data_IF_168167506979
#
_entry.id   IF_168167506979
#
_cell.length_a   1.000
_cell.length_b   1.000
_cell.length_c   1.000
_cell.angle_alpha   90.00
_cell.angle_beta   90.00
_cell.angle_gamma   90.00
#
_symmetry.space_group_name_H-M   'P 1'
#
loop_
_entity.id
_entity.type
_entity.pdbx_description
1 polymer ?
#
# COMPACT_ATOMS: atom_id res chain seq x y z
N UNK A 1 25.20 6.72 7.18
CA UNK A 1 25.73 5.86 6.30
C UNK A 1 24.21 5.48 5.27
N UNK A 2 23.52 6.59 5.09
CA UNK A 2 22.64 6.31 3.74
C UNK A 2 23.69 5.54 3.06
N UNK A 3 22.58 4.35 2.37
CA UNK A 3 23.03 3.68 1.32
C UNK A 3 24.53 4.26 0.68
N UNK A 4 25.50 3.90 0.17
CA UNK A 4 26.57 4.27 -0.88
C UNK A 4 25.70 4.67 -1.97
N UNK A 5 24.71 5.17 -2.52
CA UNK A 5 23.59 5.72 -3.46
C UNK A 5 23.69 6.83 -3.18
N UNK A 6 24.17 7.33 -1.86
CA UNK A 6 23.74 8.86 -1.30
C UNK A 6 25.04 9.42 -0.91
N UNK A 7 26.48 8.57 -0.49
CA UNK A 7 27.57 9.53 -0.89
C UNK A 7 27.43 10.29 -1.83
N UNK A 8 28.30 11.51 -1.50
CA UNK A 8 28.61 12.43 -2.43
C UNK A 8 29.66 12.24 -3.32
N UNK A 9 30.24 11.19 -3.22
CA UNK A 9 31.24 10.25 -3.87
C UNK A 9 30.42 9.55 -5.22
N UNK A 10 29.92 10.27 -6.32
CA UNK A 10 29.58 9.00 -7.46
C UNK A 10 31.06 7.82 -7.67
N UNK A 11 30.83 6.90 -7.67
CA UNK A 11 32.15 6.35 -7.77
C UNK A 11 32.17 6.38 -9.39
N UNK A 12 33.36 5.98 -10.21
CA UNK A 12 33.89 6.99 -11.39
C UNK A 12 33.48 5.70 -12.22
N UNK A 13 32.25 5.61 -12.96
CA UNK A 13 31.96 5.05 -13.85
C UNK A 13 33.18 4.09 -14.96
N UNK A 14 32.71 3.12 -14.85
CA UNK A 14 33.72 2.32 -15.58
C UNK A 14 33.19 1.25 -16.32
N UNK A 15 33.70 1.53 -18.06
CA UNK A 15 32.67 0.63 -19.30
C UNK A 15 34.05 0.00 -20.47
N UNK A 16 33.79 -0.65 -21.00
CA UNK A 16 34.36 -0.73 -22.39
C UNK A 16 34.05 0.17 -22.81
N UNK A 17 35.27 0.87 -23.55
CA UNK A 17 35.42 1.84 -25.07
C UNK A 17 35.48 1.58 -26.46
N UNK A 18 35.46 0.46 -26.12
CA UNK A 18 35.53 -0.50 -27.75
C UNK A 18 35.22 -1.96 -27.53
N UNK A 19 34.83 -2.34 -28.81
CA UNK A 19 34.42 -3.39 -28.97
C UNK A 19 34.65 -3.83 -30.47
N UNK A 20 34.96 -5.25 -30.28
CA UNK A 20 35.12 -5.76 -31.84
C UNK A 20 34.24 -5.72 -32.90
N UNK A 21 34.11 -6.14 -33.87
CA UNK A 21 32.77 -5.76 -34.87
C UNK A 21 32.36 -7.25 -34.94
N UNK A 22 31.34 -7.48 -34.79
CA UNK A 22 30.64 -9.11 -35.55
C UNK A 22 30.55 -9.45 -36.75
N UNK A 23 31.08 -10.53 -37.58
CA UNK A 23 31.26 -10.56 -38.65
C UNK A 23 30.01 -10.63 -39.11
N UNK A 24 30.01 -10.00 -40.50
CA UNK A 24 28.47 -10.07 -41.03
C UNK A 24 29.44 -10.38 -42.82
N UNK A 25 28.44 -11.00 -43.31
CA UNK A 25 28.97 -11.28 -44.93
C UNK A 25 27.96 -11.18 -45.91
N UNK A 26 28.61 -10.97 -47.07
CA UNK A 26 27.10 -11.24 -48.62
C UNK A 26 26.27 -9.95 -47.93
N UNK A 27 24.97 -9.81 -48.02
CA UNK A 27 23.88 -8.96 -48.32
C UNK A 27 23.74 -8.09 -46.58
N UNK A 28 23.70 -9.34 -45.82
CA UNK A 28 23.68 -8.16 -44.59
C UNK A 28 25.10 -6.72 -44.35
N UNK A 29 26.31 -7.35 -44.64
CA UNK A 29 27.37 -6.33 -44.85
C UNK A 29 26.99 -4.98 -45.82
N UNK A 30 26.76 -5.40 -47.03
CA UNK A 30 26.40 -4.06 -47.91
C UNK A 30 25.59 -3.70 -47.40
N UNK A 31 23.98 -3.87 -46.52
CA UNK A 31 22.79 -3.66 -45.65
C UNK A 31 23.47 -2.76 -44.97
N UNK A 32 24.17 -3.06 -43.86
CA UNK A 32 24.96 -2.16 -42.85
C UNK A 32 25.78 -0.76 -42.70
N UNK A 33 26.75 -1.00 -44.41
CA UNK A 33 27.65 -0.22 -44.51
C UNK A 33 27.18 0.93 -45.41
N UNK A 34 25.87 0.12 -45.97
CA UNK A 34 25.21 1.71 -46.90
C UNK A 34 24.19 2.32 -45.57
N UNK A 35 23.91 1.58 -44.56
CA UNK A 35 22.94 2.30 -43.20
C UNK A 35 23.78 3.18 -42.28
N UNK A 36 25.25 2.96 -42.28
CA UNK A 36 26.46 3.78 -41.67
C UNK A 36 26.94 4.53 -42.33
N UNK A 37 26.62 5.26 -43.32
CA UNK A 37 27.60 6.04 -43.96
C UNK A 37 26.83 7.34 -43.63
N UNK A 38 25.92 7.05 -44.02
CA UNK A 38 24.59 8.44 -43.29
C UNK A 38 24.55 8.90 -41.95
N UNK A 39 24.46 7.90 -40.88
CA UNK A 39 24.11 7.66 -39.50
C UNK A 39 25.83 8.55 -38.97
N UNK A 40 26.68 7.92 -39.81
CA UNK A 40 28.08 8.63 -39.91
C UNK A 40 28.43 10.23 -40.48
N UNK A 41 27.80 10.54 -41.31
CA UNK A 41 27.53 11.96 -41.44
C UNK A 41 26.67 12.90 -41.12
N UNK A 42 25.56 12.54 -40.11
CA UNK A 42 24.25 12.80 -39.24
C UNK A 42 24.83 12.92 -38.11
N UNK A 43 26.01 12.55 -37.38
CA UNK A 43 26.79 12.51 -36.01
C UNK A 43 27.83 12.51 -35.81
N UNK A 44 27.68 13.45 -34.61
CA UNK A 44 29.04 14.52 -34.15
C UNK A 44 30.10 13.43 -32.88
N UNK A 45 29.34 12.75 -32.45
CA UNK A 45 29.98 12.02 -30.83
C UNK A 45 28.94 10.58 -30.89
N UNK A 46 29.43 9.79 -29.83
CA UNK A 46 28.63 8.37 -29.55
C UNK A 46 27.34 8.42 -29.42
N UNK A 47 26.81 9.28 -28.62
CA UNK A 47 25.16 9.75 -28.22
C UNK A 47 24.77 10.31 -29.61
N UNK A 48 25.10 11.03 -30.13
CA UNK A 48 24.44 11.43 -31.82
C UNK A 48 24.64 10.24 -32.57
N UNK A 49 25.90 9.18 -32.42
CA UNK A 49 25.33 8.24 -33.04
C UNK A 49 24.40 7.09 -32.61
N UNK A 50 24.43 6.87 -31.67
CA UNK A 50 23.61 5.66 -30.77
C UNK A 50 21.94 6.22 -31.46
N UNK A 51 21.84 7.65 -31.12
CA UNK A 51 20.30 8.26 -31.11
C UNK A 51 20.28 8.33 -32.84
N UNK A 52 20.88 8.18 -33.96
CA UNK A 52 20.47 8.31 -35.09
C UNK A 52 20.68 7.02 -36.16
N UNK A 53 21.36 5.74 -35.51
CA UNK A 53 21.31 4.32 -35.52
C UNK A 53 19.96 4.05 -35.13
N UNK A 54 19.52 3.76 -34.14
CA UNK A 54 18.48 3.51 -33.41
C UNK A 54 16.96 4.30 -34.22
N UNK A 55 17.10 5.33 -34.76
CA UNK A 55 16.27 6.53 -35.68
C UNK A 55 16.04 5.56 -36.76
N UNK A 56 17.18 4.99 -37.72
CA UNK A 56 17.03 4.66 -38.84
C UNK A 56 16.78 2.95 -39.10
N UNK A 57 17.11 2.90 -37.95
CA UNK A 57 16.52 1.03 -37.67
C UNK A 57 15.09 1.10 -36.96
N UNK A 58 14.37 2.15 -36.60
CA UNK A 58 13.44 2.36 -36.74
C UNK A 58 12.36 2.56 -38.04
N UNK A 59 12.93 3.13 -39.25
CA UNK A 59 12.41 3.66 -40.05
C UNK A 59 11.98 2.06 -41.06
N UNK A 60 11.01 1.34 -40.86
CA UNK A 60 10.59 0.09 -41.59
C UNK A 60 10.52 0.39 -43.09
N UNK A 61 10.09 1.74 -43.33
CA UNK A 61 10.54 2.03 -45.39
C UNK A 61 11.95 2.30 -45.86
N UNK A 62 13.09 1.84 -45.12
CA UNK A 62 14.35 1.58 -45.48
C UNK A 62 14.45 -0.06 -46.04
N UNK A 63 14.76 -0.62 -47.16
CA UNK A 63 15.01 -1.41 -47.80
C UNK A 63 16.09 -2.17 -47.06
N UNK A 64 17.05 -1.22 -46.76
CA UNK A 64 18.19 -2.11 -46.41
C UNK A 64 17.49 -2.86 -44.84
N UNK A 65 17.41 -1.83 -43.93
CA UNK A 65 16.45 -1.97 -43.12
C UNK A 65 15.73 -3.69 -42.27
N UNK A 66 14.90 -3.49 -43.75
CA UNK A 66 13.75 -4.78 -43.72
C UNK A 66 14.99 -5.76 -43.97
N UNK A 67 15.62 -5.82 -44.86
CA UNK A 67 16.79 -6.93 -44.99
C UNK A 67 17.35 -7.08 -43.72
N UNK A 68 18.11 -6.54 -42.71
CA UNK A 68 18.42 -6.65 -41.54
C UNK A 68 17.77 -7.42 -40.65
N UNK A 69 16.20 -7.05 -40.18
CA UNK A 69 15.58 -6.85 -39.63
C UNK A 69 14.99 -8.44 -40.03
N UNK A 70 14.44 -8.90 -41.23
CA UNK A 70 14.11 -10.13 -41.92
C UNK A 70 12.57 -10.01 -41.66
N UNK A 71 11.95 -9.25 -41.58
CA UNK A 71 10.80 -8.95 -41.74
C UNK A 71 10.13 -9.04 -39.93
N UNK A 72 11.11 -8.90 -39.02
CA UNK A 72 10.47 -9.21 -37.35
C UNK A 72 10.96 -7.63 -36.91
N UNK A 73 9.85 -7.32 -36.87
CA UNK A 73 10.04 -5.75 -35.63
C UNK A 73 10.24 -5.75 -34.27
N UNK A 74 9.92 -6.87 -33.75
CA UNK A 74 10.07 -6.89 -32.77
C UNK A 74 11.41 -5.77 -32.04
N UNK A 75 10.95 -5.21 -30.72
CA UNK A 75 12.14 -4.47 -30.19
C UNK A 75 13.44 -5.34 -29.73
N UNK A 76 13.49 -6.26 -29.15
CA UNK A 76 14.11 -7.42 -29.08
C UNK A 76 14.93 -7.49 -30.39
N UNK A 77 14.46 -7.91 -31.80
CA UNK A 77 15.61 -7.73 -32.93
C UNK A 77 15.85 -6.72 -33.23
N UNK A 78 14.90 -5.33 -33.34
CA UNK A 78 15.44 -3.81 -33.65
C UNK A 78 16.78 -3.88 -32.53
N UNK A 79 16.85 -3.94 -31.28
CA UNK A 79 17.98 -4.00 -30.53
C UNK A 79 19.61 -5.01 -31.05
N UNK A 80 18.96 -6.03 -31.68
CA UNK A 80 19.97 -6.84 -32.76
C UNK A 80 20.74 -5.95 -33.73
N UNK A 81 19.75 -5.45 -34.28
CA UNK A 81 19.92 -5.02 -35.67
C UNK A 81 20.89 -3.34 -35.14
N UNK A 82 20.50 -2.51 -34.13
CA UNK A 82 21.38 -1.49 -33.44
C UNK A 82 22.41 -2.30 -33.13
N UNK A 83 22.65 -3.36 -32.27
CA UNK A 83 23.81 -4.14 -31.79
C UNK A 83 25.04 -4.04 -32.78
N UNK A 84 24.52 -4.74 -33.52
CA UNK A 84 24.96 -4.95 -35.15
C UNK A 84 25.89 -3.66 -35.85
N UNK A 85 24.80 -2.64 -36.11
CA UNK A 85 25.54 -1.44 -36.68
C UNK A 85 26.46 -1.01 -35.89
N UNK A 86 26.29 -0.41 -34.58
CA UNK A 86 27.48 0.14 -33.25
C UNK A 86 28.55 -0.66 -33.29
N UNK A 87 28.48 -2.00 -33.29
CA UNK A 87 29.55 -3.03 -33.40
C UNK A 87 30.44 -2.85 -35.12
N UNK A 88 30.10 -3.06 -35.76
CA UNK A 88 31.35 -1.80 -36.74
C UNK A 88 31.64 -0.60 -36.76
N UNK A 89 30.81 0.34 -36.57
CA UNK A 89 31.34 1.33 -36.00
C UNK A 89 32.63 1.48 -34.28
N UNK A 90 32.41 0.47 -33.90
CA UNK A 90 33.33 0.10 -32.13
C UNK A 90 32.77 0.62 -31.30
N UNK A 91 31.17 0.27 -31.28
CA UNK A 91 30.36 1.44 -29.98
C UNK A 91 30.41 0.27 -29.38
N UNK A 92 30.50 0.07 -28.17
CA UNK A 92 30.35 -0.98 -27.35
C UNK A 92 28.84 -0.36 -26.87
N UNK A 93 28.00 -1.79 -26.61
CA UNK A 93 26.51 -1.37 -26.61
C UNK A 93 26.33 -2.75 -25.44
N UNK A 94 25.41 -2.46 -24.74
CA UNK A 94 24.85 -3.75 -23.90
C UNK A 94 23.54 -3.28 -23.46
N UNK A 95 22.43 -4.76 -23.53
CA UNK A 95 21.19 -4.36 -23.43
C UNK A 95 21.09 -4.45 -21.97
N UNK A 96 20.07 -3.23 -21.67
CA UNK A 96 19.43 -3.37 -20.19
C UNK A 96 18.28 -3.43 -20.05
N UNK A 97 17.60 -4.43 -19.14
CA UNK A 97 16.07 -4.63 -18.61
C UNK A 97 15.76 -3.47 -17.52
N UNK A 98 14.70 -3.03 -17.87
CA UNK A 98 13.82 -2.32 -16.75
C UNK A 98 12.71 -2.09 -16.33
N UNK A 99 12.63 -1.68 -14.86
CA UNK A 99 11.15 -2.01 -14.45
C UNK A 99 10.88 -0.64 -13.92
N UNK A 100 9.38 -0.69 -14.51
CA UNK A 100 8.84 0.73 -13.61
C UNK A 100 8.56 0.73 -12.36
N UNK A 101 8.85 2.24 -11.66
CA UNK A 101 8.65 1.85 -10.41
C UNK A 101 7.05 2.77 -9.88
N UNK A 102 6.16 2.09 -10.51
CA UNK A 102 4.80 1.62 -10.25
C UNK A 102 4.36 0.77 -9.71
N UNK A 103 3.67 1.74 -8.51
CA UNK A 103 3.13 0.45 -7.44
C UNK A 103 1.56 0.06 -7.97
N UNK A 104 1.21 -1.12 -7.07
CA UNK A 104 0.41 -2.30 -7.80
C UNK A 104 0.06 -2.52 -9.31
N UNK A 105 0.84 -2.65 -10.08
CA UNK A 105 0.90 -2.65 -11.30
C UNK A 105 1.60 -4.18 -11.75
N UNK A 106 1.30 -5.06 -12.16
CA UNK A 106 1.98 -6.16 -12.67
C UNK A 106 2.61 -5.71 -13.92
N UNK A 107 3.61 -5.85 -14.02
CA UNK A 107 4.44 -5.03 -15.25
C UNK A 107 5.51 -6.53 -15.60
N UNK A 108 6.17 -6.11 -17.18
CA UNK A 108 7.02 -6.86 -17.62
C UNK A 108 8.60 -6.06 -17.25
N UNK A 109 9.79 -6.73 -17.44
CA UNK A 109 10.97 -5.93 -18.02
C UNK A 109 10.94 -5.10 -18.76
N UNK A 110 11.18 -3.57 -19.66
CA UNK A 110 11.36 -3.49 -20.85
C UNK A 110 12.75 -3.02 -20.97
N UNK A 111 13.19 -3.69 -22.20
CA UNK A 111 14.21 -3.71 -23.20
C UNK A 111 14.84 -1.96 -23.34
N UNK A 112 16.25 -1.94 -22.47
CA UNK A 112 16.54 -0.68 -23.51
C UNK A 112 18.50 -1.09 -23.24
N UNK A 113 18.86 -0.10 -24.40
CA UNK A 113 20.02 -0.08 -24.85
C UNK A 113 21.16 0.83 -23.92
N UNK A 114 22.40 0.57 -23.23
CA UNK A 114 23.25 1.37 -22.49
C UNK A 114 24.77 0.94 -23.59
N UNK A 115 25.30 2.33 -23.84
CA UNK A 115 27.02 2.36 -24.13
C UNK A 115 27.79 3.68 -22.81
N UNK A 116 28.93 3.31 -22.85
CA UNK A 116 29.71 4.15 -22.27
C UNK A 116 30.69 4.86 -22.92
N UNK A 117 30.51 6.27 -22.41
CA UNK A 117 31.03 6.90 -23.26
C UNK A 117 32.18 7.55 -23.54
N UNK A 118 33.00 6.79 -22.28
CA UNK A 118 34.30 6.87 -21.35
C UNK A 118 34.65 8.18 -19.88
N UNK A 119 33.09 8.72 -20.12
CA UNK A 119 32.77 9.40 -18.73
C UNK A 119 31.31 9.28 -17.85
N UNK A 120 30.74 8.30 -18.46
CA UNK A 120 29.00 8.68 -18.14
C UNK A 120 28.25 7.13 -18.91
N UNK A 121 27.66 6.51 -18.13
CA UNK A 121 26.68 5.28 -18.66
C UNK A 121 25.32 6.52 -19.37
N UNK A 122 25.61 6.15 -20.74
CA UNK A 122 24.58 6.25 -21.21
C UNK A 122 23.47 5.74 -21.95
N UNK A 123 21.79 5.93 -21.64
CA UNK A 123 20.81 5.16 -21.68
C UNK A 123 19.70 5.73 -23.12
N UNK A 124 19.09 4.37 -23.78
CA UNK A 124 18.93 4.77 -24.92
C UNK A 124 17.68 3.63 -25.20
N UNK A 125 16.05 4.60 -25.49
CA UNK A 125 15.33 3.58 -25.60
C UNK A 125 15.21 3.07 -26.68
N UNK A 126 15.53 1.61 -27.45
CA UNK A 126 15.66 0.70 -28.74
C UNK A 126 14.18 1.14 -29.99
N UNK A 127 13.03 2.16 -28.91
CA UNK A 127 12.23 2.45 -29.99
C UNK A 127 12.03 3.73 -30.22
N UNK A 128 11.83 4.70 -29.74
CA UNK A 128 11.46 5.98 -29.47
C UNK A 128 13.30 6.74 -29.99
N UNK A 129 14.25 6.22 -29.52
CA UNK A 129 15.71 6.46 -29.59
C UNK A 129 15.89 7.75 -28.44
N UNK A 130 14.96 7.69 -27.69
CA UNK A 130 14.79 8.78 -26.44
C UNK A 130 16.28 8.73 -25.60
N UNK A 131 16.92 9.39 -25.53
CA UNK A 131 18.13 9.19 -24.20
C UNK A 131 17.81 9.65 -23.00
N UNK A 132 18.91 9.11 -22.48
CA UNK A 132 18.65 9.00 -20.95
C UNK A 132 17.52 8.00 -20.25
N UNK A 133 17.79 7.51 -19.25
CA UNK A 133 16.78 6.85 -18.35
C UNK A 133 16.10 7.43 -17.51
N UNK A 134 14.61 7.87 -17.69
CA UNK A 134 13.40 8.26 -17.23
C UNK A 134 13.39 7.83 -15.40
N UNK A 135 13.42 8.97 -14.81
CA UNK A 135 13.26 8.99 -13.19
C UNK A 135 12.73 7.77 -12.60
N UNK A 136 11.73 7.36 -13.30
CA UNK A 136 11.09 5.88 -13.03
C UNK A 136 11.31 4.78 -13.21
N UNK A 137 12.59 4.50 -13.47
CA UNK A 137 12.80 3.18 -13.83
C UNK A 137 14.14 2.99 -13.25
N UNK A 138 14.01 1.53 -12.81
CA UNK A 138 15.00 1.09 -12.31
C UNK A 138 15.90 -0.30 -13.23
N UNK A 139 17.15 0.09 -12.96
CA UNK A 139 17.95 -1.24 -13.89
C UNK A 139 17.91 -2.40 -12.81
N UNK A 140 17.28 -3.86 -13.91
CA UNK A 140 16.88 -4.93 -13.02
C UNK A 140 18.03 -5.61 -13.57
N UNK A 141 18.58 -5.70 -14.86
CA UNK A 141 19.65 -7.16 -15.43
C UNK A 141 20.37 -6.32 -16.34
N UNK A 142 21.53 -6.97 -16.86
CA UNK A 142 22.70 -6.41 -17.93
C UNK A 142 22.82 -7.59 -18.50
N UNK A 143 22.86 -7.26 -19.88
CA UNK A 143 23.00 -8.80 -20.75
C UNK A 143 21.66 -9.22 -21.51
N UNK A 144 21.94 -10.37 -22.31
CA UNK A 144 21.02 -10.98 -23.18
C UNK A 144 20.52 -12.52 -22.14
N UNK A 145 21.26 -12.62 -21.39
CA UNK A 145 20.51 -13.83 -20.53
C UNK A 145 19.17 -14.04 -20.25
N UNK A 146 18.49 -15.05 -20.59
CA UNK A 146 16.78 -15.35 -20.20
C UNK A 146 16.81 -15.01 -18.64
N UNK A 147 15.82 -14.16 -18.37
CA UNK A 147 15.10 -14.17 -16.73
C UNK A 147 15.04 -15.10 -15.99
N UNK A 148 14.82 -16.01 -17.11
CA UNK A 148 14.48 -17.60 -16.29
C UNK A 148 14.51 -18.57 -17.09
N UNK A 149 15.67 -19.40 -17.02
CA UNK A 149 15.94 -20.95 -17.63
C UNK A 149 14.87 -22.15 -17.11
N UNK A 150 14.14 -22.77 -18.33
CA UNK A 150 12.83 -23.55 -17.78
C UNK A 150 13.69 -25.13 -18.27
N UNK A 151 13.96 -26.13 -17.77
CA UNK A 151 13.64 -27.80 -18.63
C UNK A 151 12.85 -27.96 -18.46
N UNK A 152 11.67 -28.86 -19.11
CA UNK A 152 11.38 -29.72 -19.26
C UNK A 152 9.31 -28.72 -19.07
N UNK A 153 9.51 -27.48 -19.19
CA UNK A 153 8.39 -26.54 -19.08
C UNK A 153 8.20 -25.77 -20.54
N UNK A 154 7.11 -25.20 -20.59
CA UNK A 154 6.48 -24.42 -21.53
C UNK A 154 6.12 -23.02 -21.30
N UNK A 155 6.35 -22.19 -21.85
CA UNK A 155 5.94 -20.63 -21.50
C UNK A 155 6.07 -19.94 -20.10
N UNK A 156 7.51 -19.78 -20.07
CA UNK A 156 7.32 -18.81 -18.52
C UNK A 156 7.09 -17.56 -18.55
N UNK A 157 5.95 -17.53 -17.56
CA UNK A 157 5.66 -16.07 -17.36
C UNK A 157 5.86 -15.60 -15.94
N UNK A 158 6.87 -14.77 -16.08
CA UNK A 158 7.29 -13.26 -14.91
C UNK A 158 6.54 -12.22 -15.02
N UNK A 159 6.11 -12.05 -13.85
CA UNK A 159 6.00 -10.84 -13.74
C UNK A 159 6.38 -9.81 -12.18
N UNK A 160 6.28 -8.95 -12.36
CA UNK A 160 7.16 -7.97 -11.34
C UNK A 160 6.02 -7.11 -10.73
N UNK A 161 6.06 -6.80 -9.63
CA UNK A 161 4.85 -6.09 -8.70
C UNK A 161 5.39 -5.52 -7.97
N UNK A 162 5.97 -3.98 -7.84
CA UNK A 162 6.39 -2.82 -7.25
C UNK A 162 5.63 -2.50 -6.21
N UNK A 163 6.15 -2.20 -4.59
CA UNK A 163 5.15 -1.04 -3.64
C UNK A 163 6.32 -0.46 -2.92
N UNK A 164 5.94 0.74 -2.94
CA UNK A 164 6.60 1.51 -2.16
C UNK A 164 6.45 1.63 -0.72
N UNK A 165 7.56 1.20 0.03
CA UNK A 165 7.12 1.12 1.57
C UNK A 165 8.41 1.77 2.04
N UNK A 166 7.58 3.01 2.81
CA UNK A 166 8.27 4.30 3.83
C UNK A 166 9.29 3.40 4.59
N UNK A 167 10.68 3.69 4.31
CA UNK A 167 11.19 2.95 5.08
C UNK A 167 11.71 4.01 6.56
N UNK A 168 11.43 3.88 7.62
CA UNK A 168 11.21 4.36 8.89
C UNK A 168 12.88 4.76 9.15
N UNK A 169 13.44 6.44 9.27
CA UNK A 169 14.40 6.48 9.63
C UNK A 169 15.37 5.63 10.57
N UNK A 170 14.66 5.04 11.66
CA UNK A 170 15.16 4.04 12.69
C UNK A 170 16.03 2.88 11.45
N UNK A 171 15.26 2.37 10.48
CA UNK A 171 15.57 0.91 9.92
C UNK A 171 16.82 1.67 8.66
N UNK A 172 16.64 2.93 8.22
CA UNK A 172 17.66 3.46 8.00
C UNK A 172 19.09 3.59 8.68
N UNK A 173 19.10 3.97 9.50
CA UNK A 173 19.84 4.38 10.86
C UNK A 173 20.48 2.79 11.10
N UNK A 174 19.52 1.71 11.12
CA UNK A 174 20.15 0.56 11.24
C UNK A 174 21.15 -0.43 10.13
N UNK A 175 20.84 0.27 8.95
CA UNK A 175 21.13 -0.37 7.73
C UNK A 175 22.80 0.84 8.10
N UNK A 176 22.70 1.80 8.60
CA UNK A 176 23.88 2.53 8.86
C UNK A 176 24.67 2.56 9.65
N UNK A 177 24.28 2.58 10.70
CA UNK A 177 25.23 1.83 11.92
C UNK A 177 25.80 0.07 12.24
N UNK A 178 26.82 -0.42 11.88
CA UNK A 178 27.07 -1.55 11.94
C UNK A 178 27.41 -1.67 13.64
N UNK A 179 27.67 -0.86 14.30
CA UNK A 179 28.42 -0.68 15.59
C UNK A 179 27.34 -0.21 16.85
N UNK A 180 26.17 -0.42 16.81
CA UNK A 180 25.27 -0.10 17.81
C UNK A 180 24.40 -1.51 17.97
N UNK A 181 24.18 -1.75 18.88
CA UNK A 181 24.07 -2.82 19.71
C UNK A 181 22.96 -3.51 19.35
N UNK A 182 22.89 -4.25 18.41
CA UNK A 182 21.76 -4.86 17.76
C UNK A 182 20.62 -5.48 18.42
N UNK A 183 20.92 -5.88 19.51
CA UNK A 183 20.09 -6.82 20.69
C UNK A 183 19.07 -5.84 21.14
N UNK A 184 19.18 -4.69 21.49
CA UNK A 184 17.79 -3.75 21.49
C UNK A 184 16.71 -3.55 20.26
N UNK A 185 17.24 -3.47 19.31
CA UNK A 185 16.38 -3.48 18.21
C UNK A 185 16.01 -4.35 17.27
N UNK A 186 16.49 -5.60 17.62
CA UNK A 186 15.51 -6.94 17.44
C UNK A 186 14.56 -7.08 18.00
N UNK A 187 14.52 -6.73 19.49
CA UNK A 187 13.50 -6.71 20.19
C UNK A 187 12.50 -5.62 20.03
N UNK A 188 12.32 -4.78 19.00
CA UNK A 188 11.49 -3.96 18.65
C UNK A 188 10.40 -4.11 17.79
N UNK A 189 9.35 -3.69 17.70
CA UNK A 189 7.73 -4.02 16.64
C UNK A 189 8.65 -3.80 15.49
N UNK A 190 9.51 -3.50 15.07
CA UNK A 190 9.86 -2.85 13.75
C UNK A 190 10.85 -4.29 12.97
N UNK A 191 10.98 -5.10 13.85
CA UNK A 191 11.88 -6.36 13.30
C UNK A 191 10.99 -7.29 12.90
N UNK A 192 9.77 -7.09 13.10
CA UNK A 192 8.68 -7.90 12.25
C UNK A 192 8.29 -8.17 10.62
N UNK A 193 8.05 -8.64 10.15
CA UNK A 193 7.49 -8.45 8.85
C UNK A 193 6.75 -7.62 8.63
N UNK A 194 6.78 -7.04 7.48
CA UNK A 194 5.55 -5.49 7.33
C UNK A 194 4.23 -6.44 7.22
N UNK A 195 3.87 -7.22 7.29
CA UNK A 195 2.51 -7.50 7.15
C UNK A 195 1.94 -7.89 8.51
N UNK A 196 2.94 -8.14 9.62
CA UNK A 196 2.67 -8.19 10.74
C UNK A 196 2.74 -6.61 11.32
N UNK A 197 3.70 -6.02 11.20
CA UNK A 197 3.49 -4.90 11.24
C UNK A 197 2.32 -4.03 11.48
N UNK A 198 1.88 -3.92 10.27
CA UNK A 198 0.39 -3.28 10.14
C UNK A 198 -0.63 -3.56 11.16
N UNK A 199 -0.78 -4.58 11.05
CA UNK A 199 -1.60 -5.42 12.21
C UNK A 199 -1.49 -5.18 13.92
N UNK A 200 0.26 -4.87 13.79
CA UNK A 200 0.31 -4.24 15.44
C UNK A 200 0.17 -2.86 15.49
N UNK A 201 0.65 -2.12 15.16
CA UNK A 201 0.25 -0.78 14.52
C UNK A 201 -1.79 -0.51 14.84
N UNK A 202 -2.39 -1.46 14.22
CA UNK A 202 -3.89 -1.60 14.86
C UNK A 202 -3.67 -1.55 16.40
N UNK A 203 -3.14 -2.71 16.97
CA UNK A 203 -3.46 -2.93 18.14
C UNK A 203 -3.01 -2.30 19.16
N UNK A 204 -2.08 -2.06 19.12
CA UNK A 204 -1.43 -0.78 19.84
C UNK A 204 -2.01 0.57 20.11
N UNK A 205 -2.30 0.75 19.26
CA UNK A 205 -4.01 2.21 19.50
C UNK A 205 -4.97 2.08 19.91
N UNK A 206 -5.02 0.76 20.30
CA UNK A 206 -6.51 0.24 21.05
C UNK A 206 -6.68 0.63 22.30
N UNK A 207 -5.60 0.76 23.24
CA UNK A 207 -5.61 1.49 24.49
C UNK A 207 -5.88 2.95 24.09
N UNK A 208 -5.31 3.51 23.27
CA UNK A 208 -5.97 5.33 23.14
C UNK A 208 -7.52 5.46 22.49
N UNK A 209 -7.60 4.60 21.80
CA UNK A 209 -9.33 4.06 22.38
C UNK A 209 -10.35 4.21 23.40
N UNK A 210 -9.95 3.27 24.24
CA UNK A 210 -10.06 3.05 25.51
C UNK A 210 -9.79 4.14 26.40
N UNK A 211 -8.86 5.04 25.84
CA UNK A 211 -8.37 6.57 27.30
C UNK A 211 -9.46 7.64 26.23
N UNK A 212 -9.74 7.84 25.35
CA UNK A 212 -10.54 8.60 25.15
C UNK A 212 -12.55 8.21 25.76
N UNK A 213 -12.58 7.48 25.33
CA UNK A 213 -14.18 6.87 25.47
C UNK A 213 -13.95 6.84 27.77
N UNK A 214 -12.66 6.91 28.18
CA UNK A 214 -12.60 7.05 29.49
C UNK A 214 -13.07 8.54 30.13
N UNK A 215 -12.45 9.52 29.16
CA UNK A 215 -12.46 11.08 29.48
C UNK A 215 -13.90 11.59 28.88
N UNK A 216 -14.38 10.76 28.12
CA UNK A 216 -16.12 11.03 27.39
C UNK A 216 -16.47 10.80 28.40
N UNK A 217 -16.62 9.55 28.93
CA UNK A 217 -17.85 8.89 30.06
C UNK A 217 -17.30 9.86 31.08
N UNK A 218 -16.12 9.91 31.90
CA UNK A 218 -15.49 10.43 33.45
C UNK A 218 -15.90 11.98 33.25
N UNK A 219 -15.22 12.40 31.73
CA UNK A 219 -15.40 14.13 32.21
C UNK A 219 -17.05 14.63 31.39
N UNK A 220 -17.39 13.92 30.32
CA UNK A 220 -18.12 14.70 29.34
C UNK A 220 -19.70 13.73 29.56
N UNK A 221 -19.48 12.62 30.64
CA UNK A 221 -20.71 12.42 31.33
C UNK A 221 -21.40 11.66 30.03
N UNK A 222 -20.55 11.48 28.70
CA UNK A 222 -21.58 11.08 27.90
C UNK A 222 -21.97 9.36 28.27
N UNK A 223 -23.45 8.61 27.89
CA UNK A 223 -23.60 7.76 27.87
C UNK A 223 -23.68 6.56 26.54
N UNK A 224 -22.76 5.91 26.94
CA UNK A 224 -22.48 4.63 25.75
C UNK A 224 -22.73 3.22 26.36
N UNK A 225 -22.55 2.11 25.52
CA UNK A 225 -22.65 0.43 25.78
C UNK A 225 -21.27 0.31 26.35
N UNK A 226 -22.00 0.64 27.98
CA UNK A 226 -20.20 0.27 28.23
C UNK A 226 -18.85 1.30 28.39
N UNK A 227 -17.72 0.55 28.20
CA UNK A 227 -16.60 1.29 28.04
C UNK A 227 -15.84 0.40 26.78
N UNK A 228 -15.75 -1.10 26.45
CA UNK A 228 -15.10 -1.63 25.67
C UNK A 228 -15.92 -1.60 23.78
N UNK A 229 -17.32 -1.75 24.09
CA UNK A 229 -18.23 -1.60 23.13
C UNK A 229 -17.81 -0.70 22.02
N UNK A 230 -17.59 0.37 22.02
CA UNK A 230 -17.59 1.66 21.39
C UNK A 230 -15.79 1.48 20.83
N UNK A 231 -14.92 1.16 21.22
CA UNK A 231 -13.34 0.44 21.24
C UNK A 231 -13.81 -0.48 19.90
N UNK A 232 -14.82 -1.47 20.24
CA UNK A 232 -14.92 -2.80 19.08
C UNK A 232 -15.23 -1.95 17.66
N UNK A 233 -16.45 -1.09 18.08
CA UNK A 233 -17.42 -0.52 17.21
C UNK A 233 -15.97 0.38 16.47
N UNK A 234 -15.49 1.03 16.55
CA UNK A 234 -14.31 1.66 16.02
C UNK A 234 -13.34 1.20 15.22
N UNK A 235 -12.91 0.00 15.95
CA UNK A 235 -12.09 -0.79 15.31
C UNK A 235 -12.89 -1.59 14.11
N UNK A 236 -14.18 -2.18 14.21
CA UNK A 236 -14.96 -2.25 13.26
C UNK A 236 -14.98 -0.97 11.80
N UNK A 237 -14.73 0.05 12.62
CA UNK A 237 -15.17 1.31 11.17
C UNK A 237 -14.06 0.99 10.61
N UNK A 238 -12.63 0.32 10.97
CA UNK A 238 -11.21 0.75 10.70
C UNK A 238 -10.96 -0.38 9.52
N UNK A 239 -12.02 -1.71 9.60
CA UNK A 239 -12.42 -2.23 8.54
C UNK A 239 -12.93 -1.87 7.55
N UNK A 240 -14.16 -1.64 7.64
CA UNK A 240 -15.41 -0.76 6.89
C UNK A 240 -15.40 0.63 6.23
N UNK A 241 -14.05 1.17 6.78
CA UNK A 241 -14.38 2.74 6.54
C UNK A 241 -15.22 3.58 7.62
N UNK A 242 -14.79 4.73 8.36
CA UNK A 242 -16.28 5.64 8.58
C UNK A 242 -17.87 5.70 8.01
N UNK A 243 -17.53 6.11 7.22
CA UNK A 243 -18.64 6.79 6.10
C UNK A 243 -19.52 5.39 6.01
N UNK A 244 -19.26 4.34 5.41
CA UNK A 244 -19.99 2.96 4.96
C UNK A 244 -20.35 2.29 6.45
N UNK A 245 -19.09 2.28 7.57
CA UNK A 245 -19.31 1.27 8.87
C UNK A 245 -20.17 2.40 9.83
N UNK A 246 -20.63 4.18 9.58
CA UNK A 246 -21.43 4.57 10.06
C UNK A 246 -22.95 3.76 9.75
N UNK A 247 -23.16 4.01 8.25
CA UNK A 247 -24.60 3.49 7.81
C UNK A 247 -24.42 2.06 8.28
N UNK A 248 -23.72 1.41 7.82
CA UNK A 248 -23.90 -0.60 7.91
C UNK A 248 -24.46 -0.88 9.38
N UNK A 249 -23.54 0.00 10.40
CA UNK A 249 -23.77 -0.21 11.64
C UNK A 249 -25.39 0.30 12.23
N UNK A 250 -25.56 1.67 11.46
CA UNK A 250 -26.96 2.61 11.91
C UNK A 250 -28.31 1.16 11.14
N UNK A 251 -27.91 0.75 10.17
CA UNK A 251 -29.20 0.32 9.25
C UNK A 251 -28.92 -1.41 9.92
N UNK A 252 -28.13 -2.13 10.33
CA UNK A 252 -28.13 -3.29 10.97
C UNK A 252 -28.59 -3.26 12.05
N UNK A 253 -28.26 -2.16 13.21
CA UNK A 253 -28.54 -2.27 14.52
C UNK A 253 -30.17 -1.45 14.67
N UNK A 254 -30.45 -1.37 13.55
CA UNK A 254 -31.94 -0.49 13.90
C UNK A 254 -32.99 -2.17 12.74
N UNK A 255 -32.64 -2.84 12.07
CA UNK A 255 -33.43 -3.82 11.77
C UNK A 255 -32.97 -5.10 12.78
N UNK A 256 -32.07 -4.88 13.39
CA UNK A 256 -31.33 -5.97 14.59
C UNK A 256 -32.75 -6.03 16.06
N UNK A 257 -32.45 -4.49 16.31
CA UNK A 257 -33.31 -4.35 17.43
C UNK A 257 -34.89 -4.50 16.88
N UNK A 258 -35.50 -3.99 15.45
CA UNK A 258 -36.92 -4.20 15.21
C UNK A 258 -37.06 -5.60 14.95
N UNK A 259 -36.39 -6.78 14.67
CA UNK A 259 -36.44 -8.15 14.72
C UNK A 259 -36.45 -8.70 16.00
N UNK A 260 -35.79 -8.00 17.05
CA UNK A 260 -35.31 -8.61 18.44
C UNK A 260 -36.86 -8.11 19.08
N UNK A 261 -37.05 -7.24 19.06
CA UNK A 261 -38.90 -6.83 19.21
C UNK A 261 -39.93 -7.53 18.88
N UNK A 262 -39.81 -8.20 17.73
CA UNK A 262 -40.80 -8.92 17.04
C UNK A 262 -40.70 -10.18 17.33
N UNK A 263 -39.00 -10.78 17.88
CA UNK A 263 -38.79 -11.92 18.57
C UNK A 263 -39.61 -12.17 20.27
N UNK A 264 -39.50 -11.18 20.76
CA UNK A 264 -39.78 -10.60 21.99
C UNK A 264 -41.01 -11.11 22.49
N UNK A 265 -42.13 -10.82 20.95
CA UNK A 265 -43.60 -11.19 21.29
C UNK A 265 -43.54 -13.35 21.92
N UNK A 266 -42.85 -13.64 21.06
CA UNK A 266 -42.85 -15.06 20.74
C UNK A 266 -42.33 -15.66 22.02
N UNK A 267 -41.87 -15.04 23.17
CA UNK A 267 -41.90 -15.65 24.59
C UNK A 267 -40.73 -16.75 24.46
N UNK A 268 -39.74 -16.97 23.77
CA UNK A 268 -38.60 -17.53 23.45
C UNK A 268 -37.31 -17.31 24.51
N UNK A 269 -36.87 -18.49 24.95
CA UNK A 269 -35.80 -18.28 26.01
C UNK A 269 -34.40 -17.95 25.50
N UNK A 270 -33.76 -17.39 26.39
CA UNK A 270 -32.54 -15.82 26.18
C UNK A 270 -31.29 -16.59 25.45
N UNK A 271 -31.21 -18.01 25.12
CA UNK A 271 -30.61 -18.52 24.88
C UNK A 271 -30.60 -19.04 22.71
N UNK A 272 -31.98 -19.36 22.45
CA UNK A 272 -32.63 -19.45 20.87
C UNK A 272 -32.39 -18.30 20.72
N UNK A 273 -32.83 -17.13 21.61
CA UNK A 273 -33.20 -15.62 20.81
C UNK A 273 -31.52 -15.07 20.32
N UNK A 274 -30.54 -15.12 21.25
CA UNK A 274 -28.90 -14.66 20.29
C UNK A 274 -29.10 -15.65 18.96
N UNK A 275 -28.95 -16.95 18.89
CA UNK A 275 -28.72 -17.40 17.66
C UNK A 275 -29.61 -16.91 16.37
N UNK A 276 -30.73 -16.69 16.88
CA UNK A 276 -31.94 -16.12 15.54
C UNK A 276 -31.34 -14.98 15.36
N UNK A 277 -30.96 -13.94 16.39
CA UNK A 277 -30.22 -12.46 15.72
C UNK A 277 -28.81 -13.03 15.44
N UNK A 278 -28.03 -13.60 15.66
CA UNK A 278 -26.81 -13.70 14.74
C UNK A 278 -26.95 -14.09 13.68
N UNK A 279 -28.05 -15.20 13.31
CA UNK A 279 -28.34 -15.94 11.82
C UNK A 279 -28.98 -14.92 11.06
N UNK A 280 -29.54 -14.14 11.60
CA UNK A 280 -30.24 -12.70 11.04
C UNK A 280 -29.13 -11.68 10.31
N UNK A 281 -28.36 -11.33 11.64
CA UNK A 281 -27.35 -10.72 10.74
C UNK A 281 -26.42 -10.91 9.82
N UNK A 282 -25.69 -12.11 9.77
CA UNK A 282 -25.31 -12.83 9.05
C UNK A 282 -26.25 -13.14 7.84
N UNK A 283 -26.97 -13.13 7.59
CA UNK A 283 -28.37 -12.81 6.00
C UNK A 283 -28.17 -11.88 5.72
N UNK A 284 -28.60 -10.47 6.46
CA UNK A 284 -28.53 -9.07 6.12
C UNK A 284 -27.21 -8.85 5.73
N UNK A 285 -26.25 -9.09 6.11
CA UNK A 285 -24.44 -8.59 5.57
C UNK A 285 -24.33 -9.21 4.09
N UNK A 286 -24.83 -10.46 4.22
CA UNK A 286 -24.60 -11.54 3.07
C UNK A 286 -25.18 -10.52 1.92
N UNK A 287 -26.94 -10.35 1.98
CA UNK A 287 -27.47 -9.76 0.98
C UNK A 287 -26.81 -8.25 0.76
N UNK A 288 -26.78 -7.13 2.02
CA UNK A 288 -26.08 -6.07 1.04
C UNK A 288 -25.19 -5.67 0.76
N UNK A 289 -24.04 -7.29 0.92
CA UNK A 289 -22.89 -7.19 0.28
C UNK A 289 -22.96 -7.59 -1.46
N UNK A 290 -24.08 -8.72 -1.34
CA UNK A 290 -24.65 -9.14 -2.32
C UNK A 290 -25.07 -7.44 -3.76
N UNK A 291 -25.97 -7.00 -2.93
CA UNK A 291 -25.80 -5.72 -3.99
C UNK A 291 -25.49 -4.57 -3.66
N UNK A 292 -24.33 -4.56 -3.12
CA UNK A 292 -23.17 -3.48 -3.17
C UNK A 292 -22.15 -3.88 -4.52
N UNK A 293 -21.85 -4.99 -4.66
CA UNK A 293 -21.53 -5.77 -5.68
C UNK A 293 -21.76 -5.60 -6.87
N UNK A 294 -23.58 -5.59 -7.14
CA UNK A 294 -24.20 -5.40 -8.45
C UNK A 294 -23.99 -4.03 -8.69
N UNK A 295 -23.71 -3.09 -7.51
CA UNK A 295 -23.78 -1.54 -7.65
C UNK A 295 -22.56 -1.17 -8.52
N UNK A 296 -21.65 -2.00 -8.10
CA UNK A 296 -20.02 -1.37 -8.77
C UNK A 296 -19.54 -0.93 -7.16
N UNK A 297 -20.43 -1.38 -5.71
CA UNK A 297 -19.46 -0.34 -4.49
C UNK A 297 -18.42 -1.70 -4.17
N UNK A 298 -17.19 -1.86 -4.80
CA UNK A 298 -16.22 -2.63 -4.38
C UNK A 298 -16.22 -2.61 -2.70
N UNK A 299 -16.39 -1.37 -2.12
CA UNK A 299 -16.04 -1.22 -0.99
C UNK A 299 -16.81 -1.71 0.32
N UNK A 300 -17.97 -2.67 0.08
CA UNK A 300 -18.48 -3.38 0.87
C UNK A 300 -18.42 -4.93 0.69
N UNK A 301 -17.39 -5.74 -0.08
CA UNK A 301 -16.85 -7.30 0.23
C UNK A 301 -16.30 -7.37 1.15
N UNK A 302 -15.48 -6.48 1.62
CA UNK A 302 -14.62 -6.90 2.50
C UNK A 302 -15.39 -7.41 3.76
N UNK A 303 -15.91 -8.08 4.58
CA UNK A 303 -16.86 -7.99 5.61
C UNK A 303 -16.05 -9.28 5.97
N UNK A 304 -15.28 -8.54 7.07
CA UNK A 304 -14.80 -9.71 8.38
C UNK A 304 -15.80 -10.40 9.24
N UNK A 305 -15.09 -11.35 9.74
CA UNK A 305 -16.09 -11.88 10.86
C UNK A 305 -15.96 -10.64 12.27
N UNK A 306 -15.04 -10.24 12.52
CA UNK A 306 -15.50 -9.41 13.51
C UNK A 306 -16.13 -8.17 13.67
N UNK A 307 -16.71 -7.61 12.66
CA UNK A 307 -17.35 -6.41 12.40
C UNK A 307 -18.84 -7.06 13.10
N UNK A 308 -19.20 -8.02 12.29
CA UNK A 308 -20.13 -9.22 12.53
C UNK A 308 -20.31 -9.14 13.82
N UNK A 309 -19.64 -9.85 14.87
CA UNK A 309 -19.67 -10.19 16.07
C UNK A 309 -20.20 -9.25 17.31
N UNK A 310 -19.44 -7.83 16.56
CA UNK A 310 -19.27 -6.81 17.33
C UNK A 310 -20.80 -6.00 17.15
N UNK A 311 -21.38 -6.20 15.86
CA UNK A 311 -22.53 -5.66 15.68
C UNK A 311 -24.47 -6.64 16.72
N UNK A 312 -23.87 -7.82 16.33
CA UNK A 312 -24.87 -8.71 16.55
C UNK A 312 -24.77 -8.37 18.62
N UNK A 313 -23.54 -7.95 19.61
CA UNK A 313 -23.44 -8.17 20.27
C UNK A 313 -23.71 -6.63 21.37
N UNK A 314 -24.08 -5.66 19.79
CA UNK A 314 -24.11 -4.14 20.40
C UNK A 314 -25.62 -4.24 20.01
N UNK A 315 -26.41 -5.01 19.17
CA UNK A 315 -27.79 -5.32 19.31
C UNK A 315 -28.15 -5.91 20.45
N UNK A 316 -27.64 -6.85 21.33
CA UNK A 316 -27.46 -7.46 22.47
C UNK A 316 -27.72 -6.73 23.06
N UNK A 317 -26.78 -6.15 23.66
CA UNK A 317 -26.94 -5.14 24.73
C UNK A 317 -27.97 -3.68 24.85
N UNK A 318 -28.20 -3.49 23.36
CA UNK A 318 -28.81 -2.23 23.35
C UNK A 318 -30.48 -2.64 23.06
N UNK A 319 -30.67 -3.67 22.50
CA UNK A 319 -32.07 -4.47 23.03
C UNK A 319 -32.47 -4.78 24.63
N UNK A 320 -31.71 -5.47 25.09
CA UNK A 320 -31.74 -5.65 26.80
C UNK A 320 -31.87 -3.51 27.51
N UNK A 321 -30.86 -3.07 27.15
CA UNK A 321 -31.59 -1.39 27.34
C UNK A 321 -32.47 -0.93 27.15
N UNK A 322 -32.97 -1.02 25.77
CA UNK A 322 -34.27 -0.76 25.35
C UNK A 322 -35.48 -1.43 26.15
N UNK A 323 -35.27 -2.20 26.70
CA UNK A 323 -36.10 -3.62 27.47
C UNK A 323 -36.27 -3.01 29.14
N UNK A 324 -35.25 -3.03 29.41
CA UNK A 324 -34.97 -2.45 30.78
C UNK A 324 -35.17 -1.09 31.34
N UNK A 325 -34.76 -0.11 30.61
CA UNK A 325 -34.43 1.23 30.95
C UNK A 325 -35.97 2.23 29.71
N UNK A 326 -35.83 1.68 28.73
CA UNK A 326 -37.09 2.58 27.68
C UNK A 326 -36.45 2.78 26.31
N UNK A 327 -37.17 3.34 25.79
CA UNK A 327 -36.35 3.29 23.95
C UNK A 327 -35.77 4.78 23.87
N UNK A 328 -36.14 5.69 24.67
CA UNK A 328 -35.75 6.92 24.59
C UNK A 328 -33.95 6.82 25.21
N UNK A 329 -34.02 5.77 26.45
CA UNK A 329 -32.39 5.65 27.02
C UNK A 329 -31.81 5.00 25.81
N UNK A 330 -31.88 3.91 25.40
CA UNK A 330 -31.36 3.21 24.28
C UNK A 330 -31.01 3.91 23.11
N UNK A 331 -31.99 4.88 22.79
CA UNK A 331 -31.25 6.11 21.61
C UNK A 331 -30.59 6.51 21.77
N UNK A 332 -30.23 7.15 22.82
CA UNK A 332 -29.25 8.29 23.79
C UNK A 332 -28.09 7.58 23.50
N UNK A 333 -28.25 6.30 24.34
CA UNK A 333 -26.85 5.22 24.65
C UNK A 333 -26.41 4.80 23.00
N UNK A 334 -27.00 4.32 22.13
CA UNK A 334 -26.93 4.10 20.73
C UNK A 334 -25.94 5.17 20.11
N UNK A 335 -26.80 6.42 20.07
CA UNK A 335 -25.78 7.70 19.59
C UNK A 335 -25.16 8.37 20.45
N UNK A 336 -24.74 8.48 21.75
CA UNK A 336 -23.22 7.93 22.15
C UNK A 336 -22.30 7.14 22.23
N UNK A 337 -22.83 5.90 22.12
CA UNK A 337 -21.99 5.17 21.58
C UNK A 337 -20.78 5.10 20.13
N UNK A 338 -21.83 5.81 19.37
CA UNK A 338 -21.61 5.52 17.66
C UNK A 338 -20.83 6.45 18.00
N UNK A 339 -21.06 8.02 18.78
CA UNK A 339 -20.10 9.45 18.20
C UNK A 339 -18.96 8.51 19.28
N UNK A 340 -18.31 7.93 20.03
CA UNK A 340 -17.61 7.78 20.91
C UNK A 340 -16.40 6.58 20.40
N UNK A 341 -17.15 5.91 19.13
CA UNK A 341 -16.82 5.23 18.28
C UNK A 341 -16.13 5.82 17.24
N UNK A 342 -16.92 6.52 16.84
CA UNK A 342 -16.18 7.32 15.60
C UNK A 342 -15.31 8.58 15.92
N UNK A 343 -14.92 9.12 17.31
CA UNK A 343 -14.28 9.93 17.88
C UNK A 343 -12.88 9.03 18.06
N UNK A 344 -13.20 7.73 18.17
CA UNK A 344 -12.07 6.98 18.56
C UNK A 344 -11.27 6.56 17.68
N UNK A 345 -12.31 6.15 16.76
CA UNK A 345 -11.76 5.71 15.30
C UNK A 345 -10.83 6.86 14.36
N UNK A 346 -11.23 8.23 14.72
CA UNK A 346 -10.43 9.26 14.12
C UNK A 346 -9.09 9.62 14.80
N UNK A 347 -8.81 9.30 15.84
CA UNK A 347 -7.73 9.35 16.63
C UNK A 347 -7.05 7.90 16.41
N UNK A 348 -7.40 6.86 16.04
CA UNK A 348 -6.64 5.74 16.04
C UNK A 348 -6.15 5.94 14.58
N UNK A 349 -6.92 6.59 13.81
CA UNK A 349 -6.25 6.37 12.57
C UNK A 349 -5.28 7.61 11.97
N UNK A 350 -5.08 8.81 12.95
CA UNK A 350 -3.95 9.61 12.80
C UNK A 350 -2.53 9.01 12.74
N UNK A 351 -2.28 8.95 11.58
CA UNK A 351 -0.50 8.21 11.20
C UNK A 351 0.89 8.72 11.90
N UNK A 352 0.85 10.09 12.92
CA UNK A 352 1.95 10.98 13.65
C UNK A 352 1.35 10.03 14.87
N UNK A 353 0.63 9.95 15.48
CA UNK A 353 0.11 9.48 16.44
C UNK A 353 0.32 7.69 16.46
N UNK A 354 0.00 7.14 15.67
CA UNK A 354 0.56 6.11 15.04
C UNK A 354 1.97 5.57 15.25
N UNK A 355 2.92 6.46 14.15
CA UNK A 355 3.81 6.18 14.20
C UNK A 355 4.73 6.74 15.75
N UNK A 356 4.27 7.30 15.97
CA UNK A 356 4.78 7.34 17.72
C UNK A 356 4.60 7.20 18.98
N UNK A 357 3.64 6.02 18.84
CA UNK A 357 3.27 5.47 20.02
C UNK A 357 3.78 3.63 19.62
N UNK A 358 3.94 4.02 18.19
CA UNK A 358 4.88 2.34 17.90
C UNK A 358 6.38 2.73 18.08
N UNK A 359 6.68 3.43 17.95
CA UNK A 359 8.14 3.91 18.40
C UNK A 359 8.54 3.98 19.51
N UNK A 360 7.35 4.54 20.24
CA UNK A 360 7.75 4.28 21.79
C UNK A 360 6.35 3.88 22.86
N UNK A 361 6.91 2.22 22.50
CA UNK A 361 5.62 1.61 23.31
C UNK A 361 5.10 1.75 25.08
N UNK A 362 6.44 2.63 25.20
CA UNK A 362 6.60 2.87 26.72
C UNK A 362 5.47 3.94 27.41
N UNK A 363 5.05 4.21 26.09
CA UNK A 363 3.82 5.39 26.22
C UNK A 363 2.39 4.70 27.11
N UNK A 364 2.71 3.50 26.51
CA UNK A 364 1.18 2.79 26.72
C UNK A 364 1.29 2.22 28.58
N UNK A 365 2.53 2.23 28.70
CA UNK A 365 2.73 2.51 30.47
C UNK A 365 2.09 3.51 31.04
N UNK A 366 2.71 4.60 30.96
CA UNK A 366 2.13 6.20 30.69
C UNK A 366 0.68 6.12 30.76
N UNK A 367 0.37 5.62 29.75
CA UNK A 367 -1.03 5.79 29.54
C UNK A 367 -2.08 4.59 30.68
N UNK A 368 -1.56 3.61 30.66
CA UNK A 368 -1.86 2.64 31.96
C UNK A 368 -2.15 3.58 33.61
N UNK A 369 -0.79 4.23 33.54
CA UNK A 369 -1.07 5.30 35.03
C UNK A 369 -2.26 6.08 34.88
N UNK A 370 -2.43 6.84 33.57
CA UNK A 370 -3.18 7.64 33.34
C UNK A 370 -4.91 7.09 33.66
N UNK A 371 -5.18 6.01 33.35
CA UNK A 371 -6.10 4.78 33.14
C UNK A 371 -6.67 4.78 34.30
N UNK A 372 -5.69 4.25 35.23
CA UNK A 372 -5.43 4.00 36.78
C UNK A 372 -6.04 5.12 38.09
N UNK A 373 -5.34 6.49 36.93
CA UNK A 373 -5.84 7.77 37.97
C UNK A 373 -7.03 7.75 37.84
N UNK A 374 -7.39 8.28 36.56
CA UNK A 374 -8.76 8.01 36.27
C UNK A 374 -10.05 7.11 37.07
N UNK A 375 -9.70 5.96 37.08
CA UNK A 375 -10.32 5.23 38.10
C UNK A 375 -10.57 5.43 38.97
N UNK A 376 -10.23 6.14 39.86
CA UNK A 376 -10.63 7.05 41.18
C UNK A 376 -11.37 8.36 41.06
N UNK A 377 -10.88 8.68 40.02
CA UNK A 377 -11.56 9.94 39.38
C UNK A 377 -13.37 10.05 40.13
N UNK A 378 -13.69 10.84 41.34
CA UNK A 378 -14.80 11.10 41.18
C UNK A 378 -15.00 12.34 41.50
N UNK A 379 -13.95 13.38 40.51
CA UNK A 379 -14.67 14.85 40.32
C UNK A 379 -15.75 15.20 39.79
N UNK A 380 -16.18 16.13 39.84
CA UNK A 380 -17.12 16.86 39.06
C UNK A 380 -17.54 16.80 37.02
N UNK A 381 -18.54 16.12 36.57
CA UNK A 381 -18.08 16.29 35.17
C UNK A 381 -18.57 17.55 34.73
N UNK A 382 -17.84 18.16 33.67
CA UNK A 382 -17.56 18.98 32.53
C UNK A 382 -19.56 19.70 32.56
N UNK A 383 -20.23 18.91 32.41
CA UNK A 383 -21.38 18.90 31.58
C UNK A 383 -21.96 19.64 33.22
N UNK A 384 -22.03 19.29 34.30
CA UNK A 384 -22.20 19.30 35.66
C UNK A 384 -22.11 20.43 36.06
N UNK A 385 -20.96 21.36 35.88
CA UNK A 385 -20.35 22.44 35.71
C UNK A 385 -20.86 23.48 34.90
N UNK A 386 -21.62 23.15 33.71
CA UNK A 386 -22.23 24.19 32.89
C UNK A 386 -23.63 24.03 33.51
N UNK A 387 -24.06 23.25 34.05
CA UNK A 387 -25.83 22.91 34.87
C UNK A 387 -25.47 23.92 35.89
N UNK A 388 -24.35 23.69 36.95
CA UNK A 388 -24.18 24.63 37.93
C UNK A 388 -23.83 25.82 38.04
N UNK A 389 -23.57 26.41 36.73
CA UNK A 389 -23.28 27.49 36.45
C UNK A 389 -24.74 28.15 35.95
N UNK A 390 -25.58 27.48 36.05
CA UNK A 390 -27.22 27.69 35.53
C UNK A 390 -27.71 28.48 36.98
N UNK A 391 -27.69 27.67 37.97
CA UNK A 391 -28.11 27.80 39.34
C UNK A 391 -27.12 29.15 40.16
N UNK A 392 -26.12 29.61 39.74
CA UNK A 392 -25.09 30.94 40.22
C UNK A 392 -26.01 32.08 39.88
N UNK A 393 -26.79 31.94 38.70
CA UNK A 393 -26.95 33.17 37.97
C UNK A 393 -28.52 33.45 38.48
N UNK A 394 -29.02 33.17 39.48
CA UNK A 394 -30.02 33.37 40.76
C UNK A 394 -29.08 33.97 42.36
#
# INVERSE_FOLDING_TARGET
VLTKRYSGEQTKATGPIFRDSIPVEGAEKIAAEALLSPIRQHSADVETFISEAIKRVNNVNDDNVRLLLGGDSATANKARVIDLLLSIAHVPMERVHTVRLLSDVAQTPELWLRSFNGDKWLYFNPETGEQGLPQDRLVWWTGDEPLVSLEGGRNPQVTFTLNSSEMNAIRLAKLTDANTDADFLEYSLYGLPLQTQQTYQIMIMIPIGVLVILILRNLGGLQTLGTFTPVLIALAFRETQIGFGIILFTVITALGLSLRSYLEHLKLQMLPRLSVVLTFVVVLIAIISLFSHKLGLERGLSVSLFPMVILTMTIERLSITWEERGGGHAFKVAVGTLVAASLSFMLMNIPELTYFIFTFPAVLLIMVGFMLAMGRYRGYRLTELFRFKAFLKD
#
